data_IF_897067292225
#
_entry.id   IF_897067292225
#
_cell.length_a   1.000
_cell.length_b   1.000
_cell.length_c   1.000
_cell.angle_alpha   90.00
_cell.angle_beta   90.00
_cell.angle_gamma   90.00
#
_symmetry.space_group_name_H-M   'P 1'
#
loop_
_entity.id
_entity.type
_entity.pdbx_description
1 polymer ?
#
# COMPACT_ATOMS: atom_id res chain seq x y z
N UNK A 1 24.51 28.91 2.33
CA UNK A 1 25.68 28.11 2.57
C UNK A 1 24.78 26.77 3.12
N UNK A 2 24.95 25.44 2.19
CA UNK A 2 24.37 24.05 3.49
C UNK A 2 25.70 24.27 5.01
N UNK A 3 25.08 23.27 5.90
CA UNK A 3 25.99 23.18 6.80
C UNK A 3 25.45 21.41 7.21
N UNK A 4 26.71 20.78 7.01
CA UNK A 4 26.46 19.00 7.61
C UNK A 4 27.12 18.78 8.37
N UNK A 5 26.39 17.88 9.26
CA UNK A 5 26.89 16.96 10.60
C UNK A 5 26.67 15.89 10.75
N UNK A 6 27.65 15.37 11.38
CA UNK A 6 27.31 13.75 11.74
C UNK A 6 26.56 13.11 12.61
N UNK A 7 26.15 13.86 13.42
CA UNK A 7 25.14 13.69 14.45
C UNK A 7 23.72 15.01 14.18
N UNK A 8 22.77 14.57 14.91
CA UNK A 8 21.59 15.87 14.63
C UNK A 8 21.65 16.63 15.90
N UNK A 9 22.28 17.90 15.81
CA UNK A 9 22.60 19.08 16.94
C UNK A 9 21.38 19.53 17.26
N UNK A 10 21.10 19.79 18.95
CA UNK A 10 20.26 19.61 19.58
C UNK A 10 19.08 21.18 19.16
N UNK A 11 19.52 21.93 18.43
CA UNK A 11 18.72 23.11 18.16
C UNK A 11 18.01 22.66 16.09
N UNK A 12 18.22 21.63 15.74
CA UNK A 12 17.88 20.91 14.81
C UNK A 12 16.83 20.00 15.59
N UNK A 13 17.06 19.34 16.42
CA UNK A 13 16.43 18.13 17.34
C UNK A 13 15.18 18.90 17.32
N UNK A 14 14.74 20.10 18.29
CA UNK A 14 14.03 21.40 18.96
C UNK A 14 13.43 21.46 17.92
N UNK A 15 13.60 21.56 16.63
CA UNK A 15 13.03 22.24 14.86
C UNK A 15 12.52 20.62 15.00
N UNK A 16 13.08 19.76 14.58
CA UNK A 16 12.56 18.91 13.94
C UNK A 16 10.58 18.10 14.93
N UNK A 17 11.41 18.41 15.73
CA UNK A 17 9.88 17.92 17.06
C UNK A 17 8.86 18.71 17.13
N UNK A 18 8.90 20.09 16.52
CA UNK A 18 8.15 21.22 15.83
C UNK A 18 7.32 21.14 14.83
N UNK A 19 7.46 19.97 13.54
CA UNK A 19 7.23 19.67 12.10
C UNK A 19 5.60 18.95 12.56
N UNK A 20 5.48 18.86 11.24
CA UNK A 20 3.91 18.71 11.28
C UNK A 20 3.77 17.72 9.97
N UNK A 21 4.96 17.24 9.36
CA UNK A 21 4.75 16.54 8.16
C UNK A 21 6.50 16.76 7.97
N UNK A 22 6.73 15.47 7.43
CA UNK A 22 8.13 14.89 6.59
C UNK A 22 7.87 13.95 5.47
N UNK A 23 9.12 13.90 5.00
CA UNK A 23 8.80 13.49 3.48
C UNK A 23 9.80 11.74 4.16
N UNK A 24 9.43 11.26 3.27
CA UNK A 24 10.40 10.01 3.21
C UNK A 24 11.11 9.42 2.08
N UNK A 25 12.49 9.28 1.95
CA UNK A 25 12.75 8.98 0.11
C UNK A 25 13.37 7.29 0.61
N UNK A 26 12.95 6.67 -0.30
CA UNK A 26 13.63 5.83 -0.51
C UNK A 26 14.02 4.93 -2.19
N UNK A 27 14.94 3.89 -2.02
CA UNK A 27 15.13 2.99 -3.65
C UNK A 27 15.64 2.09 -3.79
N UNK A 28 15.08 0.97 -4.48
CA UNK A 28 15.35 -0.36 -4.78
C UNK A 28 16.92 -0.23 -4.87
N UNK A 29 17.63 -1.14 -5.19
CA UNK A 29 19.28 -1.77 -6.26
C UNK A 29 18.90 -1.42 -7.13
N UNK A 30 17.72 -2.09 -7.96
CA UNK A 30 17.66 -2.08 -9.60
C UNK A 30 17.72 -0.74 -9.83
N UNK A 31 18.37 -0.33 -11.01
CA UNK A 31 18.21 0.98 -11.73
C UNK A 31 16.70 1.62 -12.74
N UNK A 32 16.43 -0.11 -12.60
CA UNK A 32 14.75 0.17 -13.20
C UNK A 32 13.42 0.29 -12.30
N UNK A 33 13.98 -0.24 -11.19
CA UNK A 33 13.07 0.01 -9.97
C UNK A 33 12.97 1.54 -9.69
N UNK A 34 11.54 1.54 -9.14
CA UNK A 34 11.03 3.54 -9.04
C UNK A 34 11.24 3.72 -7.19
N UNK A 35 12.09 4.86 -7.65
CA UNK A 35 12.59 5.88 -6.29
C UNK A 35 10.78 6.34 -5.56
N UNK A 36 11.07 5.63 -4.38
CA UNK A 36 10.10 6.62 -3.40
C UNK A 36 10.14 7.57 -2.76
N UNK A 37 8.99 8.55 -2.47
CA UNK A 37 9.05 10.28 -1.74
C UNK A 37 7.77 9.62 -1.75
N UNK A 38 7.80 9.95 0.10
CA UNK A 38 6.28 10.13 0.55
C UNK A 38 6.36 10.79 1.75
N UNK A 39 5.19 11.58 1.73
CA UNK A 39 4.57 12.44 3.14
C UNK A 39 4.34 11.83 3.99
N UNK A 40 4.29 11.99 4.91
CA UNK A 40 4.04 11.62 6.24
C UNK A 40 3.34 12.52 7.46
N UNK A 41 2.68 12.54 7.44
CA UNK A 41 1.45 14.15 8.18
C UNK A 41 1.60 13.36 9.86
N UNK A 42 1.50 14.05 10.75
CA UNK A 42 1.20 13.90 12.12
C UNK A 42 2.15 14.27 12.78
N UNK A 43 2.60 13.90 14.36
CA UNK A 43 2.97 14.06 15.33
C UNK A 43 3.93 12.55 15.80
N UNK A 44 3.73 11.65 14.77
CA UNK A 44 4.11 10.53 15.43
C UNK A 44 5.33 10.19 14.73
N UNK A 45 6.47 10.81 15.27
CA UNK A 45 7.87 10.63 15.00
C UNK A 45 8.46 11.36 16.27
N UNK A 46 9.53 10.88 16.30
CA UNK A 46 11.15 11.02 17.63
C UNK A 46 12.19 11.37 17.44
N UNK A 47 12.99 11.73 18.23
CA UNK A 47 14.78 11.69 18.57
C UNK A 47 14.66 10.67 19.73
N UNK A 48 15.70 9.99 19.68
CA UNK A 48 15.84 9.46 21.05
C UNK A 48 17.23 9.51 21.57
N UNK A 49 18.43 9.47 20.76
CA UNK A 49 19.58 10.30 20.77
C UNK A 49 20.13 11.37 19.52
N UNK A 50 21.66 11.76 19.56
CA UNK A 50 22.23 12.16 18.64
C UNK A 50 22.28 11.73 17.08
N UNK A 51 21.57 10.05 17.32
CA UNK A 51 21.76 9.76 16.01
C UNK A 51 20.92 8.68 15.58
N UNK A 52 19.27 8.75 16.35
CA UNK A 52 18.66 7.45 16.17
C UNK A 52 16.99 8.77 15.92
N UNK A 53 16.71 8.58 14.93
CA UNK A 53 15.47 8.96 14.66
C UNK A 53 14.19 7.80 14.57
N UNK A 54 13.25 8.15 14.92
CA UNK A 54 12.15 7.30 14.57
C UNK A 54 10.79 7.84 14.23
N UNK A 55 9.71 6.95 13.26
CA UNK A 55 8.53 7.27 12.98
C UNK A 55 7.51 6.18 12.59
N UNK A 56 6.17 6.43 12.90
CA UNK A 56 5.25 5.62 12.46
C UNK A 56 5.26 5.58 11.19
N UNK A 57 5.35 4.48 10.88
CA UNK A 57 4.72 3.93 9.18
C UNK A 57 3.49 3.31 9.46
N UNK A 58 2.42 4.19 9.25
CA UNK A 58 0.77 3.98 9.16
C UNK A 58 0.52 3.02 8.15
N UNK A 59 -0.45 2.37 7.96
CA UNK A 59 -1.10 1.58 6.86
C UNK A 59 -1.49 2.31 5.74
N UNK A 60 -1.50 2.02 4.60
CA UNK A 60 -1.73 2.99 3.25
C UNK A 60 -1.67 1.63 2.31
N UNK A 61 -1.77 2.42 1.11
CA UNK A 61 -2.03 1.96 -0.09
C UNK A 61 -0.53 1.12 -0.73
N UNK A 62 1.03 1.64 -0.29
CA UNK A 62 2.12 1.66 -0.61
C UNK A 62 2.79 0.86 0.24
N UNK A 63 3.28 -0.12 -0.03
CA UNK A 63 4.64 -0.27 1.07
C UNK A 63 6.54 -0.63 0.41
N UNK A 64 6.75 0.29 -0.78
CA UNK A 64 7.91 0.75 -0.76
C UNK A 64 8.80 0.95 0.05
N UNK A 65 8.63 1.95 1.26
CA UNK A 65 9.55 2.29 1.86
C UNK A 65 10.17 1.07 2.47
N UNK A 66 9.37 0.17 3.15
CA UNK A 66 9.43 -0.96 3.51
C UNK A 66 9.85 -2.05 2.96
N UNK A 67 9.82 -1.94 2.05
CA UNK A 67 10.55 -3.38 1.28
C UNK A 67 11.78 -2.89 0.49
N UNK A 68 12.09 -1.17 0.34
CA UNK A 68 13.37 -0.99 0.18
C UNK A 68 14.19 -1.22 1.04
N UNK A 69 13.90 -0.79 2.50
CA UNK A 69 14.79 -1.13 3.86
C UNK A 69 14.81 -2.16 3.95
N UNK A 70 13.89 -3.34 3.35
CA UNK A 70 14.29 -4.86 3.76
C UNK A 70 15.43 -5.44 2.72
N UNK A 71 15.40 -4.56 1.47
CA UNK A 71 16.85 -4.81 0.25
C UNK A 71 18.20 -4.11 1.04
N UNK A 72 17.88 -3.02 0.85
CA UNK A 72 19.31 -2.31 1.24
C UNK A 72 19.15 -1.32 2.75
N UNK A 73 18.19 -0.61 3.25
CA UNK A 73 17.88 -0.33 3.95
C UNK A 73 18.21 1.22 4.06
N UNK A 74 18.69 1.68 2.94
CA UNK A 74 18.90 3.07 2.96
C UNK A 74 17.55 4.04 2.78
N UNK A 75 18.05 5.13 3.83
CA UNK A 75 16.82 5.83 3.74
C UNK A 75 16.71 7.44 3.97
N UNK A 76 16.70 8.34 3.44
CA UNK A 76 16.29 10.04 3.71
C UNK A 76 15.03 10.51 3.93
N UNK A 77 15.07 10.73 5.59
CA UNK A 77 14.17 12.00 6.05
C UNK A 77 14.36 13.24 5.93
N UNK A 78 13.36 14.13 5.12
CA UNK A 78 13.25 15.46 4.83
C UNK A 78 12.26 16.56 5.75
N UNK A 79 12.52 17.02 5.97
CA UNK A 79 11.90 18.36 7.00
C UNK A 79 12.45 19.80 6.17
N UNK A 80 10.91 20.42 6.01
CA UNK A 80 10.89 21.61 5.35
C UNK A 80 10.23 22.78 6.38
N UNK A 81 10.93 23.82 6.67
CA UNK A 81 9.99 24.96 7.11
C UNK A 81 8.54 25.48 6.24
N UNK A 82 7.70 25.54 6.86
CA UNK A 82 6.34 26.29 5.86
C UNK A 82 6.28 27.45 6.79
N UNK A 83 6.73 27.48 7.97
CA UNK A 83 6.35 28.93 8.74
C UNK A 83 8.07 29.50 9.54
N UNK A 84 7.89 30.40 9.35
CA UNK A 84 9.56 30.76 10.33
C UNK A 84 10.71 31.57 9.02
N UNK A 85 11.52 30.86 9.71
CA UNK A 85 12.41 31.20 8.89
C UNK A 85 12.74 29.78 7.92
N UNK A 86 13.40 30.35 6.47
CA UNK A 86 13.44 29.55 5.81
C UNK A 86 14.57 27.96 5.99
N UNK A 87 14.08 26.89 6.33
CA UNK A 87 14.97 25.56 6.56
C UNK A 87 14.88 24.64 5.84
N UNK A 88 15.60 23.54 5.34
CA UNK A 88 15.29 22.17 5.08
C UNK A 88 16.26 21.26 5.73
N UNK A 89 15.98 20.22 6.29
CA UNK A 89 16.87 18.82 7.25
C UNK A 89 16.25 18.04 6.16
N UNK A 90 18.43 17.67 6.46
CA UNK A 90 17.60 16.05 5.64
C UNK A 90 18.67 14.90 6.85
N UNK A 91 18.47 13.89 7.07
CA UNK A 91 18.61 12.89 8.09
C UNK A 91 18.75 12.11 6.92
N UNK A 92 20.44 11.82 6.72
CA UNK A 92 20.24 10.33 5.78
C UNK A 92 21.19 9.44 6.62
N UNK A 93 20.57 8.04 6.46
CA UNK A 93 20.63 6.80 7.86
C UNK A 93 20.80 5.26 7.31
N UNK A 94 20.32 4.49 7.64
CA UNK A 94 19.98 3.70 7.45
C UNK A 94 18.82 3.08 8.36
N UNK A 95 17.58 2.64 7.58
CA UNK A 95 16.20 1.89 8.74
C UNK A 95 16.06 0.72 8.64
N UNK A 96 15.83 0.44 9.90
CA UNK A 96 15.47 -0.19 11.15
C UNK A 96 13.85 -0.39 10.38
N UNK A 97 13.46 -1.66 10.86
CA UNK A 97 11.59 -2.14 10.30
C UNK A 97 11.57 -2.76 11.85
N UNK A 98 10.72 -2.50 12.79
CA UNK A 98 10.11 -2.84 13.87
C UNK A 98 8.38 -3.18 13.74
N UNK A 99 8.04 -4.35 12.98
CA UNK A 99 6.53 -4.83 12.57
C UNK A 99 5.88 -4.80 13.41
N UNK A 100 4.54 -4.49 13.39
CA UNK A 100 3.73 -4.36 14.33
C UNK A 100 3.22 -5.73 15.15
N UNK A 101 3.87 -5.89 16.44
CA UNK A 101 3.28 -7.01 17.50
C UNK A 101 4.94 -8.01 17.07
N UNK A 102 5.60 -7.36 16.95
CA UNK A 102 6.94 -8.26 16.97
C UNK A 102 7.12 -8.00 18.60
N UNK A 103 8.30 -8.62 18.75
CA UNK A 103 8.79 -8.73 20.44
C UNK A 103 9.73 -7.00 20.11
N UNK A 104 10.26 -6.61 18.94
CA UNK A 104 10.93 -5.61 19.34
C UNK A 104 10.37 -4.06 19.10
N UNK A 105 8.97 -3.99 18.16
CA UNK A 105 8.12 -3.37 18.50
C UNK A 105 7.51 -2.98 19.74
N UNK A 106 6.77 -4.19 20.50
CA UNK A 106 6.39 -4.25 21.60
C UNK A 106 7.33 -3.33 22.48
N UNK A 107 8.68 -3.97 22.86
CA UNK A 107 9.29 -3.44 23.57
C UNK A 107 9.62 -1.94 23.69
N UNK A 108 9.86 -1.19 22.16
CA UNK A 108 10.02 -0.11 21.91
C UNK A 108 8.71 0.60 22.22
N UNK A 109 7.26 0.20 21.98
CA UNK A 109 6.10 0.82 22.40
C UNK A 109 6.47 1.01 24.10
N UNK A 110 6.61 -0.04 24.82
CA UNK A 110 6.78 -0.25 26.10
C UNK A 110 7.71 1.00 26.72
N UNK A 111 8.86 1.08 26.29
CA UNK A 111 9.95 1.48 26.88
C UNK A 111 10.22 3.08 26.31
N UNK A 112 9.63 3.25 25.82
CA UNK A 112 9.58 4.94 24.52
C UNK A 112 7.76 5.15 25.28
N UNK A 113 6.75 4.76 25.82
CA UNK A 113 5.38 5.25 25.68
C UNK A 113 4.71 5.79 24.07
N UNK A 114 5.14 4.87 23.37
CA UNK A 114 4.51 5.40 22.04
C UNK A 114 3.23 4.50 21.60
N UNK A 115 2.21 5.90 21.45
CA UNK A 115 0.94 5.42 21.08
C UNK A 115 0.67 4.86 19.90
N UNK A 116 0.05 3.62 19.62
CA UNK A 116 -0.07 2.64 18.85
C UNK A 116 -1.31 3.23 18.45
N UNK A 117 -2.06 3.22 16.96
CA UNK A 117 -3.47 3.26 16.55
C UNK A 117 -3.35 2.06 15.51
N UNK A 118 -5.03 2.05 15.51
CA UNK A 118 -5.21 0.74 14.37
C UNK A 118 -4.48 0.40 13.14
N UNK A 119 -4.21 1.96 12.72
CA UNK A 119 -3.40 2.23 11.47
C UNK A 119 -2.12 1.94 11.52
N UNK A 120 -1.07 1.78 12.98
CA UNK A 120 -0.29 1.76 12.88
C UNK A 120 0.78 0.28 12.33
N UNK A 121 1.20 -0.14 11.19
CA UNK A 121 1.97 -1.24 10.71
C UNK A 121 2.94 -1.40 11.18
N UNK A 122 4.42 -0.62 11.38
CA UNK A 122 5.32 -0.16 11.61
C UNK A 122 5.77 0.73 12.52
N UNK A 123 7.38 0.32 13.14
CA UNK A 123 8.04 1.62 13.45
C UNK A 123 9.38 1.36 12.53
N UNK A 124 9.65 2.75 12.20
CA UNK A 124 10.86 2.77 11.58
C UNK A 124 11.67 3.47 12.03
N UNK A 125 13.35 2.55 13.18
CA UNK A 125 14.21 3.29 13.18
C UNK A 125 15.17 3.85 11.98
N UNK A 126 15.80 4.99 12.03
CA UNK A 126 16.86 5.44 11.47
C UNK A 126 18.07 5.53 12.00
N UNK A 127 18.88 5.21 11.47
CA UNK A 127 20.39 5.34 12.21
C UNK A 127 20.98 6.20 11.07
N UNK A 128 21.08 7.26 11.82
CA UNK A 128 21.75 8.70 11.08
C UNK A 128 22.79 8.83 11.16
N UNK A 129 24.04 8.50 10.03
CA UNK A 129 24.98 8.59 9.49
C UNK A 129 25.48 9.81 9.48
N UNK A 130 24.36 10.95 8.17
CA UNK A 130 24.88 13.18 8.24
C UNK A 130 23.39 13.05 7.82
N UNK A 131 23.77 14.38 8.93
CA UNK A 131 22.64 15.63 8.81
C UNK A 131 23.20 16.31 8.30
N UNK A 132 21.91 17.10 7.01
CA UNK A 132 22.33 18.23 5.96
C UNK A 132 21.36 19.37 6.16
N UNK A 133 21.61 20.61 6.57
CA UNK A 133 20.39 21.58 6.76
C UNK A 133 21.29 22.66 5.69
N UNK A 134 20.28 23.15 4.94
CA UNK A 134 19.92 24.13 3.73
C UNK A 134 18.89 25.28 4.00
N UNK A 135 18.83 26.38 3.28
CA UNK A 135 17.92 27.24 3.45
C UNK A 135 17.24 26.94 1.80
N UNK A 136 15.87 27.28 2.43
CA UNK A 136 15.01 27.14 1.79
C UNK A 136 14.36 28.36 1.36
N UNK A 137 15.07 29.21 0.04
CA UNK A 137 14.06 30.54 -0.12
C UNK A 137 13.27 30.63 -0.77
N UNK A 138 13.47 29.62 -1.76
CA UNK A 138 12.14 29.22 -2.89
C UNK A 138 11.23 28.86 -2.19
N UNK A 139 11.06 27.62 -0.50
CA UNK A 139 10.09 27.36 -0.49
C UNK A 139 8.74 28.01 0.62
N UNK A 140 7.62 27.82 -0.43
CA UNK A 140 6.71 28.56 -0.22
C UNK A 140 5.73 28.94 1.98
N UNK A 141 5.17 29.60 2.04
CA UNK A 141 4.84 29.37 3.17
C UNK A 141 3.62 28.50 2.86
N UNK A 142 2.81 27.87 4.08
CA UNK A 142 1.84 27.57 3.95
C UNK A 142 1.76 27.35 5.77
N UNK A 143 0.10 27.88 5.66
CA UNK A 143 -0.45 28.15 6.92
C UNK A 143 -1.27 26.60 7.09
N UNK A 144 -0.84 26.74 9.02
CA UNK A 144 -1.21 24.75 9.38
C UNK A 144 -2.47 24.61 9.54
N UNK A 145 -3.64 24.11 8.98
CA UNK A 145 -5.22 23.90 9.34
C UNK A 145 -5.21 22.69 10.05
N UNK A 146 -5.15 21.54 9.64
CA UNK A 146 -5.60 20.37 10.62
C UNK A 146 -4.90 18.88 9.83
N UNK A 147 -4.79 18.45 10.78
CA UNK A 147 -4.68 17.03 9.91
C UNK A 147 -5.92 16.32 9.96
N UNK A 148 -5.53 15.63 8.51
CA UNK A 148 -6.62 14.74 7.92
C UNK A 148 -6.63 13.41 8.92
N UNK A 149 -7.65 12.90 9.15
CA UNK A 149 -8.68 12.02 9.97
C UNK A 149 -9.10 10.53 9.59
N UNK A 150 -9.36 11.07 8.14
CA UNK A 150 -9.55 9.91 7.06
C UNK A 150 -8.94 8.28 7.43
N UNK A 151 -7.44 8.20 7.43
CA UNK A 151 -6.28 7.74 7.64
C UNK A 151 -7.03 7.10 9.44
N UNK A 152 -7.29 7.31 9.67
CA UNK A 152 -7.24 6.59 11.41
C UNK A 152 -9.08 6.18 11.37
N UNK A 153 -10.13 7.23 10.78
CA UNK A 153 -11.37 6.55 10.66
C UNK A 153 -11.55 5.28 9.69
N UNK A 154 -11.10 5.05 8.46
CA UNK A 154 -10.83 4.19 7.90
C UNK A 154 -10.34 2.53 8.17
N UNK A 155 -9.32 2.82 9.60
CA UNK A 155 -8.42 1.78 10.03
C UNK A 155 -9.05 1.33 11.42
N UNK A 156 -9.79 2.56 12.20
CA UNK A 156 -10.73 2.32 13.20
C UNK A 156 -12.21 1.35 12.98
N UNK A 157 -12.65 1.76 12.08
CA UNK A 157 -13.74 1.38 11.20
C UNK A 157 -13.42 -0.50 11.14
N UNK A 158 -12.35 -0.72 10.07
CA UNK A 158 -11.80 -1.97 10.13
C UNK A 158 -11.79 -2.96 11.41
N UNK A 159 -11.14 -2.08 12.32
CA UNK A 159 -10.87 -2.81 13.33
C UNK A 159 -12.22 -3.19 13.90
N UNK A 160 -12.81 -2.16 14.96
CA UNK A 160 -14.22 -2.88 14.93
C UNK A 160 -15.08 -3.58 14.13
N UNK A 161 -15.30 -3.61 12.75
CA UNK A 161 -15.36 -4.58 11.82
C UNK A 161 -15.12 -5.82 12.54
N UNK A 162 -14.00 -6.01 12.26
CA UNK A 162 -13.36 -7.25 12.96
C UNK A 162 -13.72 -7.96 14.22
N UNK A 163 -13.71 -7.22 15.05
CA UNK A 163 -13.88 -7.23 16.24
C UNK A 163 -15.71 -7.69 16.96
N UNK A 164 -16.59 -7.20 15.68
CA UNK A 164 -17.67 -7.39 15.48
C UNK A 164 -18.07 -8.57 14.94
N UNK A 165 -17.02 -9.56 14.46
CA UNK A 165 -17.20 -10.90 14.20
C UNK A 165 -16.68 -11.26 12.23
N UNK A 166 -16.91 -10.23 11.79
CA UNK A 166 -16.27 -9.65 10.39
C UNK A 166 -14.86 -10.19 10.23
N UNK A 167 -14.70 -11.71 9.83
CA UNK A 167 -13.14 -12.21 10.00
C UNK A 167 -12.41 -11.70 9.33
N UNK A 168 -13.05 -11.88 7.77
CA UNK A 168 -12.26 -11.34 6.86
C UNK A 168 -11.65 -9.72 6.88
N UNK A 169 -12.08 -9.14 7.58
CA UNK A 169 -12.14 -7.53 7.81
C UNK A 169 -10.21 -7.70 8.76
N UNK A 170 -9.72 -8.37 9.05
CA UNK A 170 -8.60 -8.17 9.38
C UNK A 170 -7.53 -7.40 9.15
N UNK A 171 -6.75 -6.56 9.98
CA UNK A 171 -5.23 -5.90 9.19
C UNK A 171 -4.96 -6.54 8.15
N UNK A 172 -4.40 -8.19 9.58
CA UNK A 172 -3.32 -9.12 8.83
C UNK A 172 -3.58 -9.63 7.14
N UNK A 173 -4.89 -9.50 6.75
CA UNK A 173 -5.99 -9.55 5.38
C UNK A 173 -5.48 -8.52 5.06
N UNK A 174 -5.53 -7.56 5.31
CA UNK A 174 -5.03 -5.81 4.71
C UNK A 174 -3.56 -6.17 4.02
N UNK A 175 -3.27 -6.15 4.97
CA UNK A 175 -0.87 -5.88 4.09
C UNK A 175 -1.21 -7.08 3.44
N UNK A 176 -1.90 -8.60 3.93
CA UNK A 176 -1.79 -9.83 2.61
C UNK A 176 -1.69 -8.98 1.30
N UNK A 177 -3.47 -8.47 1.11
CA UNK A 177 -3.30 -8.07 -0.08
C UNK A 177 -3.30 -6.60 -0.38
N UNK A 178 -2.97 -5.91 0.19
CA UNK A 178 -2.31 -4.21 -0.28
C UNK A 178 -0.32 -4.52 -0.23
N UNK A 179 -0.24 -4.58 1.10
CA UNK A 179 1.17 -4.50 1.63
C UNK A 179 2.45 -5.89 1.65
N UNK A 180 1.86 -6.91 1.01
CA UNK A 180 2.49 -8.11 0.93
C UNK A 180 4.04 -7.61 -0.23
N UNK A 181 3.74 -7.10 -1.03
CA UNK A 181 4.24 -6.39 -2.34
C UNK A 181 4.50 -5.36 -2.53
N UNK A 182 5.95 -4.66 -2.84
CA UNK A 182 6.31 -3.72 -4.05
C UNK A 182 5.64 -3.24 -4.87
N UNK A 183 5.56 -1.82 -5.70
CA UNK A 183 5.36 -1.81 -7.08
C UNK A 183 5.98 -2.50 -8.30
N UNK A 184 7.48 -3.04 -7.66
CA UNK A 184 8.47 -3.35 -8.21
C UNK A 184 8.53 -4.58 -8.15
N UNK A 185 7.59 -5.27 -6.93
CA UNK A 185 7.68 -6.79 -6.88
C UNK A 185 8.49 -7.32 -6.22
N UNK A 186 9.07 -6.04 -4.83
CA UNK A 186 9.47 -6.60 -3.95
C UNK A 186 8.96 -6.45 -2.37
N UNK A 187 9.63 -7.98 -1.79
CA UNK A 187 8.55 -8.31 -0.27
C UNK A 187 8.68 -7.20 0.65
N UNK A 188 7.28 -6.75 0.93
CA UNK A 188 6.66 -5.82 1.66
C UNK A 188 6.88 -6.21 3.25
N UNK A 189 5.63 -6.42 4.05
CA UNK A 189 5.38 -6.65 5.33
C UNK A 189 5.79 -8.36 5.21
N UNK A 190 6.38 -9.19 6.62
CA UNK A 190 6.29 -10.54 6.25
C UNK A 190 4.90 -11.28 6.72
N UNK A 191 4.60 -10.15 7.87
CA UNK A 191 3.79 -10.89 8.16
C UNK A 191 2.30 -10.87 7.12
N UNK A 192 2.40 -9.66 6.66
CA UNK A 192 1.28 -9.75 5.37
C UNK A 192 1.45 -10.86 4.47
N UNK A 193 2.38 -11.15 4.01
CA UNK A 193 3.27 -12.66 2.76
C UNK A 193 3.17 -13.72 3.67
N UNK A 194 3.62 -13.83 5.00
CA UNK A 194 2.92 -15.31 5.45
C UNK A 194 1.16 -15.48 5.99
N UNK A 195 0.84 -14.39 5.91
CA UNK A 195 -0.90 -14.59 5.91
C UNK A 195 -1.29 -14.52 4.46
N UNK A 196 -0.86 -13.77 3.66
CA UNK A 196 -0.79 -14.36 2.27
C UNK A 196 -1.01 -15.90 1.47
N UNK A 197 -0.03 -16.23 2.45
CA UNK A 197 0.29 -17.25 2.35
C UNK A 197 -0.73 -18.81 3.07
N UNK A 198 -0.50 -18.49 4.43
CA UNK A 198 -1.72 -19.24 5.04
C UNK A 198 -3.38 -19.26 4.74
N UNK A 199 -3.63 -17.95 4.39
CA UNK A 199 -4.97 -17.95 4.04
C UNK A 199 -5.35 -17.74 2.70
N UNK A 200 -4.38 -17.65 1.54
CA UNK A 200 -4.34 -17.92 0.16
C UNK A 200 -5.01 -16.88 -0.42
N UNK A 201 -4.87 -15.39 0.15
CA UNK A 201 -4.88 -13.95 -0.08
C UNK A 201 -4.14 -13.53 -1.23
N UNK A 202 -4.93 -13.51 -2.25
CA UNK A 202 -4.03 -12.77 -3.31
C UNK A 202 -3.67 -11.58 -3.13
N UNK A 203 -2.40 -11.12 -3.30
CA UNK A 203 -2.13 -9.93 -3.70
C UNK A 203 -2.87 -9.02 -4.66
N UNK A 204 -2.47 -7.17 -4.34
CA UNK A 204 -3.30 -6.38 -5.48
C UNK A 204 -2.10 -6.15 -6.25
N UNK A 205 -2.41 -6.44 -7.80
CA UNK A 205 -1.25 -5.82 -8.29
C UNK A 205 -1.55 -4.27 -8.79
N UNK A 206 -0.29 -3.83 -8.09
CA UNK A 206 -0.18 -2.21 -7.71
C UNK A 206 -0.33 -1.11 -9.46
N UNK A 207 0.67 -2.17 -10.48
CA UNK A 207 0.24 -1.32 -11.50
C UNK A 207 0.31 -2.28 -12.95
N UNK A 208 -0.61 -1.73 -13.71
CA UNK A 208 -0.64 -1.93 -15.11
C UNK A 208 -0.49 -0.91 -16.18
N UNK A 209 -0.32 -1.82 -17.01
CA UNK A 209 0.38 -1.29 -18.66
C UNK A 209 1.67 -1.42 -19.00
N UNK A 210 2.44 -0.66 -19.77
CA UNK A 210 3.16 -1.54 -20.54
C UNK A 210 4.54 -1.44 -19.55
N UNK A 211 4.89 -0.26 -18.47
CA UNK A 211 6.19 -0.28 -17.67
C UNK A 211 5.59 -0.69 -16.32
N UNK A 212 4.50 -2.26 -16.09
CA UNK A 212 4.33 -2.65 -14.83
C UNK A 212 5.63 -3.72 -15.09
N UNK A 213 6.46 -4.12 -13.59
CA UNK A 213 7.03 -4.80 -13.65
C UNK A 213 6.54 -6.41 -14.57
N UNK A 214 7.51 -7.24 -15.05
CA UNK A 214 6.91 -8.10 -15.52
C UNK A 214 6.70 -9.15 -14.38
N UNK A 215 7.38 -9.24 -13.02
CA UNK A 215 6.78 -10.24 -12.00
C UNK A 215 6.31 -9.41 -10.44
N UNK A 216 5.06 -8.73 -11.39
CA UNK A 216 4.66 -7.70 -9.41
C UNK A 216 4.95 -8.52 -8.04
N UNK A 217 5.12 -9.73 -7.97
CA UNK A 217 5.17 -10.15 -6.72
C UNK A 217 6.27 -10.97 -6.35
N UNK A 218 7.88 -10.64 -7.38
CA UNK A 218 8.86 -11.25 -7.60
C UNK A 218 8.53 -12.76 -7.76
N UNK A 219 10.19 -13.53 -8.67
CA UNK A 219 10.18 -13.96 -9.30
C UNK A 219 9.84 -15.34 -8.66
N UNK A 220 10.04 -15.61 -7.94
CA UNK A 220 9.42 -16.86 -7.29
C UNK A 220 8.05 -16.85 -6.62
N UNK A 221 7.14 -16.18 -7.17
CA UNK A 221 5.59 -16.33 -6.77
C UNK A 221 4.74 -16.84 -7.75
N UNK A 222 4.18 -18.23 -7.39
CA UNK A 222 3.60 -18.53 -8.53
C UNK A 222 1.81 -18.25 -7.95
N UNK A 223 1.48 -17.62 -8.68
CA UNK A 223 -0.36 -17.47 -8.69
C UNK A 223 -0.97 -18.51 -8.46
N UNK A 224 -1.91 -19.49 -7.21
CA UNK A 224 -2.62 -20.05 -7.80
C UNK A 224 -3.42 -19.32 -8.66
N UNK A 225 -3.00 -20.55 -10.03
CA UNK A 225 -3.96 -20.31 -11.51
C UNK A 225 -5.91 -20.89 -10.66
N UNK A 226 -6.79 -19.80 -10.47
CA UNK A 226 -7.81 -19.82 -10.14
C UNK A 226 -8.48 -21.16 -10.77
N UNK A 227 -8.99 -22.47 -10.57
CA UNK A 227 -9.37 -23.52 -10.88
C UNK A 227 -10.37 -23.29 -11.96
N UNK A 228 -10.01 -22.55 -13.39
CA UNK A 228 -11.01 -21.67 -14.29
C UNK A 228 -11.92 -22.89 -14.93
N UNK A 229 -13.13 -22.92 -13.94
CA UNK A 229 -14.04 -24.27 -14.81
C UNK A 229 -14.81 -23.45 -15.74
N UNK A 230 -13.17 -23.45 -16.98
CA UNK A 230 -13.52 -22.74 -18.30
C UNK A 230 -14.43 -23.80 -19.28
N UNK A 231 -14.03 -25.04 -18.46
CA UNK A 231 -15.46 -26.41 -19.02
C UNK A 231 -16.99 -25.69 -18.62
N UNK A 232 -17.26 -24.74 -17.85
CA UNK A 232 -18.69 -24.78 -17.71
C UNK A 232 -19.29 -23.80 -18.07
N UNK A 233 -18.46 -22.77 -18.39
CA UNK A 233 -18.87 -21.79 -19.32
C UNK A 233 -18.80 -22.27 -20.93
N UNK A 234 -17.84 -22.50 -21.21
CA UNK A 234 -18.26 -22.99 -22.69
C UNK A 234 -19.56 -24.29 -22.98
N UNK A 235 -19.93 -25.19 -22.05
CA UNK A 235 -21.29 -26.02 -21.91
C UNK A 235 -21.94 -25.02 -21.89
N UNK A 236 -22.47 -24.00 -21.14
CA UNK A 236 -23.17 -23.29 -21.09
C UNK A 236 -23.66 -22.35 -22.29
N UNK A 237 -22.51 -21.62 -23.05
CA UNK A 237 -22.60 -21.04 -24.54
C UNK A 237 -23.57 -22.06 -25.18
N UNK A 238 -23.04 -23.63 -25.18
CA UNK A 238 -23.17 -24.59 -26.27
C UNK A 238 -24.66 -24.75 -25.99
N UNK A 239 -24.99 -24.95 -24.64
CA UNK A 239 -26.79 -25.30 -24.47
C UNK A 239 -27.52 -23.52 -24.94
N UNK A 240 -27.35 -22.85 -24.65
CA UNK A 240 -27.66 -21.49 -25.11
C UNK A 240 -27.96 -21.52 -26.90
N UNK A 241 -27.13 -22.20 -27.77
CA UNK A 241 -26.87 -21.89 -28.81
C UNK A 241 -28.20 -22.89 -29.38
N UNK A 242 -27.88 -24.33 -28.82
CA UNK A 242 -28.84 -24.91 -29.12
C UNK A 242 -29.96 -25.36 -28.12
N UNK A 243 -30.37 -24.53 -27.72
CA UNK A 243 -31.53 -23.71 -26.88
C UNK A 243 -32.42 -22.39 -28.75
N UNK A 244 -31.42 -22.17 -28.62
CA UNK A 244 -31.91 -21.03 -29.81
C UNK A 244 -32.32 -21.55 -30.85
N UNK A 245 -31.33 -22.49 -31.27
CA UNK A 245 -31.73 -23.17 -32.11
C UNK A 245 -32.74 -24.08 -32.69
N UNK A 246 -33.48 -24.56 -31.53
CA UNK A 246 -34.70 -25.86 -30.93
C UNK A 246 -35.68 -24.60 -31.70
N UNK A 247 -35.93 -23.47 -30.47
CA UNK A 247 -36.98 -22.42 -30.21
C UNK A 247 -36.79 -21.99 -31.89
N UNK A 248 -35.84 -21.42 -32.67
CA UNK A 248 -36.33 -21.17 -34.02
C UNK A 248 -36.61 -21.97 -34.84
N UNK A 249 -36.52 -23.52 -35.07
CA UNK A 249 -36.57 -24.27 -35.54
C UNK A 249 -38.43 -25.02 -35.51
N UNK A 250 -38.80 -24.39 -33.76
CA UNK A 250 -40.21 -24.43 -33.21
C UNK A 250 -40.96 -23.36 -34.23
N UNK A 251 -40.53 -22.16 -33.74
CA UNK A 251 -41.21 -20.85 -34.24
C UNK A 251 -41.27 -21.49 -35.92
N UNK A 252 -40.36 -21.31 -36.61
CA UNK A 252 -40.15 -21.79 -38.33
C UNK A 252 -41.31 -22.64 -38.69
N UNK A 253 -41.18 -23.71 -37.96
CA UNK A 253 -42.38 -24.32 -38.01
C UNK A 253 -44.24 -24.06 -38.33
N UNK A 254 -43.79 -23.71 -36.79
CA UNK A 254 -45.41 -23.29 -36.48
C UNK A 254 -46.30 -22.30 -37.36
N UNK A 255 -45.42 -21.19 -37.85
CA UNK A 255 -45.34 -20.30 -38.44
C UNK A 255 -45.62 -20.88 -39.95
N UNK A 256 -45.00 -22.01 -40.50
CA UNK A 256 -45.43 -22.57 -41.80
C UNK A 256 -46.83 -23.09 -42.05
N UNK A 257 -46.78 -23.53 -40.77
CA UNK A 257 -48.13 -24.54 -40.42
C UNK A 257 -49.31 -23.48 -40.48
N UNK A 258 -49.46 -22.25 -39.88
CA UNK A 258 -50.40 -20.88 -39.50
C UNK A 258 -50.10 -20.43 -41.15
N UNK A 259 -48.85 -20.32 -42.08
CA UNK A 259 -49.58 -19.88 -43.54
C UNK A 259 -49.91 -20.99 -43.97
N UNK A 260 -49.66 -22.18 -43.95
CA UNK A 260 -50.68 -23.43 -44.82
C UNK A 260 -52.48 -23.46 -44.80
N UNK A 261 -52.70 -22.90 -42.98
CA UNK A 261 -53.82 -23.11 -42.86
C UNK A 261 -54.35 -21.91 -43.40
N UNK A 262 -53.97 -20.48 -43.71
CA UNK A 262 -54.20 -19.53 -43.75
C UNK A 262 -54.92 -19.33 -45.17
N UNK A 263 -53.59 -20.17 -46.52
CA UNK A 263 -54.03 -20.20 -47.17
C UNK A 263 -55.41 -21.13 -47.59
N UNK A 264 -54.91 -21.93 -47.10
CA UNK A 264 -56.76 -23.01 -47.29
C UNK A 264 -57.81 -22.37 -47.01
N UNK A 265 -57.69 -21.42 -46.25
CA UNK A 265 -58.92 -20.92 -45.65
C UNK A 265 -58.95 -19.61 -47.10
N UNK A 266 -58.43 -18.86 -47.51
CA UNK A 266 -58.05 -17.87 -48.34
C UNK A 266 -58.68 -18.75 -49.67
N UNK A 267 -58.77 -19.61 -50.41
CA UNK A 267 -58.98 -19.96 -51.37
C UNK A 267 -58.17 -20.10 -52.29
N UNK A 268 -57.16 -19.94 -52.32
CA UNK A 268 -56.03 -20.17 -53.35
C UNK A 268 -55.15 -21.26 -53.45
#
# INVERSE_FOLDING_TARGET
>A
MGAFYETIPENIQEWILKQKILWVATAPLSAEGHINVSPKGGKSFGILDDKTFWYHELTGSGIETISHLRENGRITVMFNAFEGSPRIVRLWGHGRILERESPEFNAFVEEHNVKTIPATRSIIIVDVHQVGSSCGYSVPFYEFQKFRSTLDQVFEKKQKNYEEGKSEETMDRYWAYKNAWSIDGLPGMKRGVECGEKEKVEPIVKMVGPNAPSSPFGSGYSRSRPGVQVASSYAWLLLCVLLAFVVGRASAGHEFELIQRLKMMAGV
#
